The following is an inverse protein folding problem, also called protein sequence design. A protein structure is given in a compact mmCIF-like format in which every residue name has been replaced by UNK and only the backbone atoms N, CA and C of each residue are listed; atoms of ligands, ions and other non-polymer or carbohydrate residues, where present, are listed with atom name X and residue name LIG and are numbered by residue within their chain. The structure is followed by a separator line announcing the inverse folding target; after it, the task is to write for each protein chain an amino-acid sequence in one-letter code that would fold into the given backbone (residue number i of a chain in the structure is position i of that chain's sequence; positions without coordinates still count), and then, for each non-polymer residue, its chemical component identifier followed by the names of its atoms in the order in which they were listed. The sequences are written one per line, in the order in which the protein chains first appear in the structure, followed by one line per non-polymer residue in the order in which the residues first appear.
data_IF_439576447254
#
_entry.id   IF_439576447254
#
_cell.length_a   1.000
_cell.length_b   1.000
_cell.length_c   1.000
_cell.angle_alpha   90.00
_cell.angle_beta   90.00
_cell.angle_gamma   90.00
#
_symmetry.space_group_name_H-M   'P 1'
#
loop_
_entity.id
_entity.type
_entity.pdbx_description
1 polymer ?
#
# COMPACT_ATOMS: atom_id res chain seq x y z
N UNK A 1 49.22 -75.53 9.58
CA UNK A 1 48.78 -74.68 11.01
C UNK A 1 48.89 -73.32 9.98
N UNK A 2 48.21 -73.02 8.67
CA UNK A 2 48.01 -71.98 7.62
C UNK A 2 46.88 -71.51 7.60
N UNK A 3 45.56 -72.31 7.82
CA UNK A 3 44.54 -71.95 6.99
C UNK A 3 43.19 -71.19 8.22
N UNK A 4 43.56 -72.06 9.77
CA UNK A 4 42.59 -70.91 10.64
C UNK A 4 43.30 -69.29 10.82
N UNK A 5 43.95 -68.75 10.48
CA UNK A 5 44.56 -67.64 10.89
C UNK A 5 43.94 -66.87 9.11
N UNK A 6 44.15 -67.19 8.63
CA UNK A 6 43.27 -66.51 7.03
C UNK A 6 41.91 -66.46 7.13
N UNK A 7 41.09 -67.52 7.64
CA UNK A 7 39.67 -67.04 7.86
C UNK A 7 39.34 -65.92 8.59
N UNK A 8 40.31 -66.13 10.03
CA UNK A 8 39.71 -65.02 11.11
C UNK A 8 40.30 -63.63 10.99
N UNK A 9 40.77 -63.36 10.12
CA UNK A 9 41.21 -62.27 9.39
C UNK A 9 40.20 -61.66 8.36
N UNK A 10 39.60 -62.88 7.41
CA UNK A 10 38.65 -62.10 6.79
C UNK A 10 37.60 -61.81 7.62
N UNK A 11 36.90 -62.93 8.41
CA UNK A 11 35.51 -62.64 8.95
C UNK A 11 35.79 -61.42 10.17
N UNK A 12 36.99 -61.21 10.94
CA UNK A 12 37.19 -59.96 11.50
C UNK A 12 37.08 -58.77 10.72
N UNK A 13 37.22 -58.96 9.57
CA UNK A 13 37.30 -57.62 8.71
C UNK A 13 35.76 -56.66 8.01
N UNK A 14 34.95 -57.90 8.22
CA UNK A 14 33.61 -57.86 7.21
C UNK A 14 33.00 -56.92 8.06
N UNK A 15 32.89 -57.04 9.52
CA UNK A 15 31.96 -56.01 10.66
C UNK A 15 32.38 -54.65 10.38
N UNK A 16 33.77 -54.51 10.07
CA UNK A 16 34.18 -53.32 10.07
C UNK A 16 34.24 -52.49 8.73
N UNK A 17 34.00 -53.25 7.67
CA UNK A 17 33.21 -52.81 6.28
C UNK A 17 32.03 -52.07 6.50
N UNK A 18 31.19 -53.29 7.13
CA UNK A 18 29.88 -52.93 7.11
C UNK A 18 29.42 -51.22 8.08
N UNK A 19 30.24 -51.14 9.24
CA UNK A 19 29.75 -49.63 9.81
C UNK A 19 30.39 -49.51 9.23
N UNK A 20 31.75 -48.72 8.40
CA UNK A 20 31.88 -48.01 7.72
C UNK A 20 31.20 -47.62 6.23
N UNK A 21 30.47 -48.84 5.80
CA UNK A 21 29.72 -48.62 4.78
C UNK A 21 28.34 -47.48 5.39
N UNK A 22 27.61 -48.26 6.12
CA UNK A 22 26.59 -47.74 7.08
C UNK A 22 27.11 -46.32 7.36
N UNK A 23 27.93 -45.73 8.41
CA UNK A 23 28.72 -44.65 8.28
C UNK A 23 28.44 -43.58 7.05
N UNK A 24 29.06 -44.36 6.15
CA UNK A 24 28.89 -43.35 5.23
C UNK A 24 27.93 -42.84 4.46
N UNK A 25 27.20 -44.15 4.21
CA UNK A 25 25.52 -43.76 3.82
C UNK A 25 24.89 -42.97 4.89
N UNK A 26 24.82 -43.16 5.61
CA UNK A 26 24.58 -42.24 6.55
C UNK A 26 24.82 -40.35 6.79
N UNK A 27 26.29 -40.51 6.66
CA UNK A 27 26.56 -38.80 6.12
C UNK A 27 26.56 -38.57 4.58
N UNK A 28 26.05 -39.13 3.83
CA UNK A 28 25.69 -38.94 2.25
C UNK A 28 24.48 -38.63 2.79
N UNK A 29 23.11 -39.23 3.46
CA UNK A 29 21.97 -39.50 3.88
C UNK A 29 21.41 -38.12 4.61
N UNK A 30 22.39 -38.06 5.30
CA UNK A 30 22.33 -36.64 5.99
C UNK A 30 22.95 -35.47 5.41
N UNK A 31 23.71 -35.11 4.79
CA UNK A 31 24.24 -34.37 3.80
C UNK A 31 22.91 -33.74 2.99
N UNK A 32 22.79 -34.83 2.08
CA UNK A 32 21.53 -34.72 1.07
C UNK A 32 19.88 -34.00 2.00
N UNK A 33 19.72 -34.46 3.21
CA UNK A 33 18.59 -33.75 3.49
C UNK A 33 19.01 -32.10 4.36
N UNK A 34 20.14 -32.34 4.31
CA UNK A 34 20.75 -30.77 4.79
C UNK A 34 20.53 -29.72 4.25
N UNK A 35 20.96 -30.36 2.25
CA UNK A 35 21.09 -29.41 0.96
C UNK A 35 19.55 -29.24 1.14
N UNK A 36 18.77 -30.34 0.63
CA UNK A 36 17.27 -30.09 0.61
C UNK A 36 16.25 -29.23 1.22
N UNK A 37 17.24 -28.71 2.80
CA UNK A 37 16.21 -28.05 3.14
C UNK A 37 16.99 -26.55 3.14
N UNK A 38 18.04 -26.24 2.76
CA UNK A 38 18.81 -25.17 2.15
C UNK A 38 18.03 -24.48 1.35
N UNK A 39 18.16 -25.57 0.05
CA UNK A 39 17.87 -25.15 -1.31
C UNK A 39 16.32 -24.62 -1.30
N UNK A 40 15.43 -25.45 -0.27
CA UNK A 40 14.31 -25.01 0.00
C UNK A 40 13.73 -23.61 0.85
N UNK A 41 14.97 -23.38 1.61
CA UNK A 41 14.65 -21.64 1.93
C UNK A 41 15.43 -20.94 1.54
N UNK A 42 16.18 -21.07 0.31
CA UNK A 42 17.14 -20.14 -0.28
C UNK A 42 16.12 -19.99 -2.24
N UNK A 43 14.75 -20.39 -1.92
CA UNK A 43 14.03 -20.08 -2.86
C UNK A 43 12.76 -19.68 -2.29
N UNK A 44 12.34 -19.62 -1.05
CA UNK A 44 11.29 -19.01 -0.30
C UNK A 44 12.11 -17.43 0.06
N UNK A 45 13.52 -17.29 0.14
CA UNK A 45 14.14 -16.29 0.32
C UNK A 45 13.82 -15.62 -1.15
N UNK A 46 14.62 -15.92 -2.16
CA UNK A 46 14.51 -15.48 -3.82
C UNK A 46 13.13 -15.12 -4.04
N UNK A 47 11.62 -15.93 -3.33
CA UNK A 47 10.33 -15.93 -4.21
C UNK A 47 9.61 -14.00 -2.94
N UNK A 48 10.51 -14.39 -1.50
CA UNK A 48 9.58 -13.56 -0.65
C UNK A 48 10.75 -12.22 -0.79
N UNK A 49 11.69 -12.29 -1.16
CA UNK A 49 13.24 -10.85 -1.99
C UNK A 49 12.19 -10.41 -3.41
N UNK A 50 11.46 -10.65 -3.85
CA UNK A 50 10.93 -10.82 -5.60
C UNK A 50 9.38 -10.18 -5.43
N UNK A 51 8.88 -10.60 -4.49
CA UNK A 51 7.86 -10.32 -4.04
C UNK A 51 7.81 -8.50 -3.14
N UNK A 52 8.43 -8.54 -2.39
CA UNK A 52 8.91 -7.10 -1.46
C UNK A 52 9.74 -5.76 -2.94
N UNK A 53 10.18 -6.48 -3.59
CA UNK A 53 10.51 -5.60 -4.49
C UNK A 53 9.82 -4.80 -5.38
N UNK A 54 8.36 -6.27 -5.57
CA UNK A 54 7.50 -5.83 -6.83
C UNK A 54 6.45 -4.84 -5.74
N UNK A 55 5.78 -5.11 -4.64
CA UNK A 55 5.28 -4.47 -3.56
C UNK A 55 5.92 -2.93 -3.51
N UNK A 56 7.53 -3.25 -3.14
CA UNK A 56 7.54 -1.82 -2.99
C UNK A 56 7.59 -0.61 -3.98
N UNK A 57 7.89 -1.33 -5.45
CA UNK A 57 7.83 -0.98 -6.86
C UNK A 57 6.45 -0.05 -7.36
N UNK A 58 5.36 -1.63 -6.78
CA UNK A 58 3.78 -0.97 -6.86
C UNK A 58 3.52 0.70 -5.72
N UNK A 59 4.27 0.47 -4.39
CA UNK A 59 3.59 1.40 -3.70
C UNK A 59 4.03 2.51 -4.33
N UNK A 60 5.72 2.69 -4.41
CA UNK A 60 6.14 3.91 -5.29
C UNK A 60 5.54 4.53 -6.67
N UNK A 61 5.05 3.85 -7.63
CA UNK A 61 4.57 4.33 -8.51
C UNK A 61 2.90 4.45 -8.20
N UNK A 62 2.28 3.66 -7.29
CA UNK A 62 1.14 3.96 -6.65
C UNK A 62 0.73 5.81 -5.90
N UNK A 63 2.13 5.95 -5.08
CA UNK A 63 2.63 7.12 -4.71
C UNK A 63 2.60 8.36 -5.91
N UNK A 64 3.27 8.00 -6.78
CA UNK A 64 3.53 8.94 -8.11
C UNK A 64 2.23 9.12 -8.73
N UNK A 65 1.46 8.56 -8.99
CA UNK A 65 -0.30 8.34 -9.73
C UNK A 65 -1.29 8.84 -8.50
N UNK A 66 -0.77 9.35 -7.22
CA UNK A 66 -1.46 9.59 -6.27
C UNK A 66 -1.29 11.06 -6.60
N UNK A 67 0.46 11.52 -6.20
CA UNK A 67 0.91 12.82 -6.12
C UNK A 67 0.00 13.25 -7.37
N UNK A 68 0.55 12.74 -8.87
CA UNK A 68 0.05 13.68 -9.86
C UNK A 68 -1.35 13.49 -9.86
N UNK A 69 -1.92 12.86 -9.41
CA UNK A 69 -3.87 13.32 -9.30
C UNK A 69 -3.92 14.06 -8.44
N UNK A 70 -3.42 14.36 -7.70
CA UNK A 70 -3.88 15.78 -6.21
C UNK A 70 -2.60 16.78 -7.21
N UNK A 71 -1.83 17.11 -7.49
CA UNK A 71 -1.62 18.33 -8.15
C UNK A 71 -2.07 18.56 -9.66
N UNK A 72 -2.82 17.66 -9.97
CA UNK A 72 -3.50 18.00 -10.96
C UNK A 72 -4.97 18.55 -10.96
N UNK A 73 -5.26 17.91 -9.25
CA UNK A 73 -6.75 18.51 -8.97
C UNK A 73 -6.36 20.12 -8.36
N UNK A 74 -4.95 20.25 -7.73
CA UNK A 74 -5.06 21.46 -7.44
C UNK A 74 -4.95 22.34 -8.56
N UNK A 75 -4.19 22.32 -9.68
CA UNK A 75 -3.96 22.93 -10.71
C UNK A 75 -4.80 23.77 -11.32
N UNK A 76 -5.82 22.84 -11.78
CA UNK A 76 -6.97 22.60 -12.39
C UNK A 76 -7.90 23.52 -12.02
N UNK A 77 -7.98 23.55 -10.45
CA UNK A 77 -8.88 24.84 -10.16
C UNK A 77 -8.41 26.44 -10.43
N UNK A 78 -7.05 26.35 -10.82
CA UNK A 78 -6.41 27.59 -11.30
C UNK A 78 -6.16 27.70 -12.83
N UNK A 79 -6.82 26.88 -13.57
CA UNK A 79 -6.81 27.15 -15.21
C UNK A 79 -7.67 26.73 -15.86
N UNK A 80 -8.62 26.00 -15.32
CA UNK A 80 -10.23 25.92 -15.85
C UNK A 80 -11.04 27.18 -15.84
N UNK A 81 -11.77 27.42 -16.81
CA UNK A 81 -12.65 28.32 -16.84
C UNK A 81 -13.81 27.78 -16.25
N UNK A 82 -14.64 28.26 -15.59
CA UNK A 82 -16.32 27.58 -15.11
C UNK A 82 -16.69 27.74 -16.51
N UNK A 83 -17.24 26.33 -16.33
CA UNK A 83 -18.35 25.47 -17.84
C UNK A 83 -16.94 24.70 -18.73
N UNK A 84 -15.40 24.69 -18.52
CA UNK A 84 -14.57 24.21 -19.07
C UNK A 84 -14.72 22.91 -18.26
N UNK A 85 -14.06 21.69 -18.60
CA UNK A 85 -13.86 20.55 -18.35
C UNK A 85 -12.52 19.75 -18.35
N UNK A 86 -12.37 18.64 -18.34
CA UNK A 86 -11.32 17.79 -18.21
C UNK A 86 -10.36 18.09 -19.84
N UNK A 87 -11.36 17.65 -20.89
CA UNK A 87 -10.72 17.62 -22.29
C UNK A 87 -10.28 18.99 -22.63
N UNK A 88 -10.50 20.03 -21.98
CA UNK A 88 -9.77 21.64 -22.00
C UNK A 88 -8.59 21.72 -21.49
N UNK A 89 -7.60 20.54 -20.90
CA UNK A 89 -6.41 20.39 -20.16
C UNK A 89 -5.80 20.38 -21.34
N UNK A 90 -4.84 20.80 -21.57
CA UNK A 90 -3.56 20.52 -22.30
C UNK A 90 -2.73 19.15 -22.17
N UNK A 91 -2.35 18.54 -23.31
CA UNK A 91 -1.64 17.24 -22.89
C UNK A 91 -0.72 17.71 -21.77
N UNK A 92 0.06 18.42 -21.94
CA UNK A 92 1.32 18.67 -21.16
C UNK A 92 0.74 18.57 -19.62
N UNK A 93 0.05 19.23 -18.99
CA UNK A 93 -0.93 19.43 -17.79
C UNK A 93 -1.66 17.86 -17.23
N UNK A 94 -1.60 17.32 -17.85
CA UNK A 94 -2.09 15.43 -18.05
C UNK A 94 -1.63 14.71 -18.36
N UNK A 95 -0.35 14.51 -18.82
CA UNK A 95 1.07 13.90 -19.01
C UNK A 95 1.22 13.46 -18.20
N UNK A 96 1.69 14.29 -16.64
CA UNK A 96 2.28 13.14 -15.54
C UNK A 96 1.01 12.22 -15.24
N UNK A 97 -0.42 12.27 -15.18
CA UNK A 97 -1.45 11.42 -14.30
C UNK A 97 -1.45 10.18 -15.30
N UNK A 98 -1.04 10.26 -17.04
CA UNK A 98 -1.38 9.54 -17.55
C UNK A 98 -0.02 8.31 -17.71
N UNK A 99 1.41 9.50 -17.68
CA UNK A 99 2.41 8.37 -17.49
C UNK A 99 1.98 7.23 -15.72
N UNK A 100 2.07 8.07 -14.66
CA UNK A 100 1.63 7.32 -13.85
C UNK A 100 1.21 6.55 -13.94
N UNK A 101 -0.49 6.57 -14.25
CA UNK A 101 -1.60 5.49 -14.54
C UNK A 101 -1.03 4.25 -15.30
N UNK A 102 -0.28 4.65 -16.44
CA UNK A 102 0.39 3.60 -17.01
C UNK A 102 1.69 2.80 -16.40
N UNK A 103 2.75 3.65 -15.92
CA UNK A 103 3.40 2.63 -15.01
C UNK A 103 2.93 2.05 -14.02
N UNK A 104 1.28 2.19 -13.41
CA UNK A 104 0.87 1.55 -12.20
C UNK A 104 -0.41 0.19 -12.73
N UNK A 105 -0.79 0.28 -14.38
CA UNK A 105 -1.66 -0.35 -14.63
C UNK A 105 -0.69 -1.89 -15.28
N UNK A 106 0.72 -1.08 -15.61
CA UNK A 106 1.79 -2.65 -15.60
C UNK A 106 2.46 -3.60 -14.54
N UNK A 107 2.26 -2.48 -13.46
CA UNK A 107 2.78 -2.76 -12.04
C UNK A 107 1.77 -3.92 -11.52
N UNK A 108 0.30 -3.19 -11.48
CA UNK A 108 -0.52 -3.96 -10.64
C UNK A 108 -0.98 -5.30 -11.33
N UNK A 109 -1.75 -6.67 -11.19
CA UNK A 109 -2.58 -7.39 -11.36
C UNK A 109 -4.02 -7.17 -11.91
N UNK A 110 -4.21 -7.40 -13.22
CA UNK A 110 -5.43 -7.22 -13.65
C UNK A 110 -6.78 -6.91 -13.04
N UNK A 111 -7.36 -7.66 -12.63
CA UNK A 111 -7.83 -7.74 -11.02
C UNK A 111 -8.10 -6.43 -10.34
N UNK A 112 -6.64 -5.95 -10.11
CA UNK A 112 -6.93 -5.06 -9.16
C UNK A 112 -6.42 -3.25 -10.05
N UNK A 113 -6.08 -2.89 -11.46
CA UNK A 113 -5.82 -2.53 -12.22
C UNK A 113 -7.16 -1.11 -12.08
N UNK A 114 -8.37 -1.83 -12.07
CA UNK A 114 -9.92 -0.75 -11.82
C UNK A 114 -9.67 0.22 -10.66
N UNK A 115 -8.67 -0.36 -9.60
CA UNK A 115 -8.63 0.69 -8.76
C UNK A 115 -7.54 2.09 -8.99
N UNK A 116 -6.70 1.71 -10.00
CA UNK A 116 -5.98 2.84 -10.47
C UNK A 116 -6.68 3.86 -11.23
N UNK A 117 -7.79 3.23 -12.47
CA UNK A 117 -8.29 4.06 -12.87
C UNK A 117 -9.69 4.58 -12.10
N UNK A 118 -9.56 4.00 -10.92
CA UNK A 118 -10.48 5.07 -10.36
C UNK A 118 -10.37 6.55 -9.72
N UNK A 119 -8.76 6.36 -9.51
CA UNK A 119 -7.95 7.50 -9.09
C UNK A 119 -8.19 8.79 -10.37
N UNK A 120 -7.84 8.16 -11.84
CA UNK A 120 -8.13 9.04 -12.63
C UNK A 120 -9.51 9.67 -12.62
N UNK A 121 -10.70 8.59 -12.80
CA UNK A 121 -11.84 8.68 -13.38
C UNK A 121 -12.34 10.29 -12.14
N UNK A 122 -11.67 9.65 -10.85
CA UNK A 122 -12.23 11.10 -9.71
C UNK A 122 -11.41 12.43 -9.64
N UNK A 123 -10.52 12.21 -10.25
CA UNK A 123 -9.71 13.97 -10.50
C UNK A 123 -10.76 14.31 -12.23
N UNK A 124 -10.95 13.61 -13.39
CA UNK A 124 -11.65 14.20 -14.35
C UNK A 124 -13.09 14.34 -13.59
N UNK A 125 -13.78 13.53 -12.62
CA UNK A 125 -14.97 13.92 -12.05
C UNK A 125 -14.64 15.49 -11.70
N UNK A 126 -13.62 15.56 -10.91
CA UNK A 126 -13.37 16.97 -9.83
C UNK A 126 -13.10 17.84 -10.98
N UNK A 127 -12.44 17.47 -11.99
CA UNK A 127 -12.32 18.60 -12.93
C UNK A 127 -13.50 19.39 -13.62
N UNK A 128 -14.35 18.12 -13.97
CA UNK A 128 -15.96 18.98 -14.61
C UNK A 128 -16.65 19.24 -13.50
N UNK A 129 -16.89 19.29 -12.10
CA UNK A 129 -17.41 19.74 -11.24
C UNK A 129 -16.28 19.85 -9.56
N UNK A 130 -15.76 21.25 -9.44
CA UNK A 130 -15.12 21.70 -8.42
C UNK A 130 -16.13 21.40 -6.84
N UNK A 131 -16.51 20.42 -6.84
CA UNK A 131 -17.31 20.28 -5.47
C UNK A 131 -16.34 19.85 -4.39
N UNK A 132 -16.88 19.76 -3.25
CA UNK A 132 -15.93 18.73 -2.10
C UNK A 132 -16.74 17.72 -2.14
N UNK A 133 -17.36 16.97 -2.69
CA UNK A 133 -18.13 15.72 -2.82
C UNK A 133 -17.25 15.29 -4.01
N UNK A 134 -16.69 15.84 -5.26
CA UNK A 134 -15.70 15.39 -5.99
C UNK A 134 -14.37 15.14 -5.67
N UNK A 135 -13.84 16.09 -4.90
CA UNK A 135 -12.51 16.59 -3.96
C UNK A 135 -12.35 15.43 -3.20
N UNK A 136 -13.40 15.00 -2.47
CA UNK A 136 -13.53 13.65 -1.15
C UNK A 136 -13.47 12.70 -1.65
N UNK A 137 -14.18 12.40 -3.19
CA UNK A 137 -13.70 10.97 -4.17
C UNK A 137 -12.68 10.58 -4.46
N UNK A 138 -11.31 12.20 -4.20
CA UNK A 138 -9.85 11.82 -5.17
C UNK A 138 -9.51 10.89 -4.05
N UNK A 139 -9.89 11.30 -2.38
CA UNK A 139 -8.97 10.88 -1.26
C UNK A 139 -9.83 9.32 -1.09
N UNK A 140 -10.97 8.93 -1.81
CA UNK A 140 -11.65 7.67 -1.53
C UNK A 140 -10.67 6.71 -2.18
N UNK A 141 -10.86 7.62 -3.78
CA UNK A 141 -10.03 6.49 -4.58
C UNK A 141 -8.62 6.28 -4.45
N UNK A 142 -7.66 7.65 -3.77
CA UNK A 142 -6.40 7.01 -3.07
C UNK A 142 -6.72 5.77 -1.95
N UNK A 143 -7.60 5.99 -0.91
CA UNK A 143 -7.57 4.97 -0.02
C UNK A 143 -7.69 3.66 -0.81
N UNK A 144 -8.66 3.56 -1.23
CA UNK A 144 -9.00 2.11 -2.43
C UNK A 144 -7.97 1.89 -2.92
N UNK A 145 -7.24 2.70 -3.75
CA UNK A 145 -5.86 2.32 -4.54
C UNK A 145 -4.48 1.75 -3.08
N UNK A 146 -4.66 2.32 -2.63
CA UNK A 146 -3.30 1.92 -0.73
C UNK A 146 -3.96 0.55 -0.31
N UNK A 147 -5.37 0.09 -0.32
CA UNK A 147 -5.34 -0.88 0.32
C UNK A 147 -5.45 -2.19 -0.96
N UNK A 148 -5.70 -2.25 -2.56
CA UNK A 148 -5.38 -3.03 -3.06
C UNK A 148 -4.30 -3.07 -3.30
N UNK A 149 -2.84 -2.16 -3.09
CA UNK A 149 -1.36 -2.27 -2.85
C UNK A 149 -1.09 -2.86 -1.82
N UNK A 150 -1.46 -2.70 -0.87
CA UNK A 150 -0.69 -3.33 0.46
C UNK A 150 -2.28 -4.64 0.84
N UNK A 151 -2.97 -5.07 -0.01
CA UNK A 151 -3.59 -6.11 -0.31
C UNK A 151 -4.56 -6.35 1.40
N UNK A 152 -5.01 -5.38 1.94
CA UNK A 152 -5.97 -5.17 3.07
C UNK A 152 -7.75 -6.17 2.75
N UNK A 153 -7.77 -6.38 3.10
CA UNK A 153 -9.40 -6.69 3.02
C UNK A 153 -10.14 -5.73 2.83
N UNK A 154 -10.76 -5.48 1.98
CA UNK A 154 -11.40 -4.12 1.63
C UNK A 154 -12.31 -3.67 2.67
N UNK A 155 -12.40 -2.99 3.43
CA UNK A 155 -12.77 -2.17 4.52
C UNK A 155 -13.95 -1.20 4.31
N UNK A 156 -14.43 -1.32 2.97
CA UNK A 156 -15.25 -0.88 2.47
C UNK A 156 -16.56 -0.84 2.62
N UNK A 157 -17.14 -1.84 3.26
CA UNK A 157 -18.58 -2.41 3.75
C UNK A 157 -18.17 -1.99 5.18
N UNK A 158 -17.64 -1.29 6.31
CA UNK A 158 -18.10 -1.37 7.57
C UNK A 158 -17.47 0.41 7.86
N UNK A 159 -16.97 1.45 6.37
CA UNK A 159 -17.00 2.84 7.53
C UNK A 159 -18.67 3.10 7.18
N UNK A 160 -19.57 3.74 8.10
CA UNK A 160 -20.48 4.65 7.98
C UNK A 160 -20.30 5.97 7.31
N UNK A 161 -21.11 6.35 6.33
CA UNK A 161 -20.52 7.65 5.46
C UNK A 161 -20.27 8.89 6.97
N UNK A 162 -19.11 9.44 6.57
CA UNK A 162 -18.91 10.73 7.14
C UNK A 162 -19.76 12.00 6.92
N UNK A 163 -20.85 11.85 7.48
CA UNK A 163 -21.57 12.66 7.38
C UNK A 163 -21.65 13.90 8.43
N UNK A 164 -21.16 15.12 7.03
CA UNK A 164 -20.65 16.40 7.86
C UNK A 164 -19.88 16.53 8.86
N UNK A 165 -18.42 17.15 9.20
CA UNK A 165 -18.06 17.68 9.99
C UNK A 165 -18.43 19.22 9.69
N UNK A 166 -19.67 19.07 9.86
CA UNK A 166 -20.14 21.02 10.40
C UNK A 166 -19.46 21.39 11.32
N UNK A 167 -18.25 22.44 10.58
CA UNK A 167 -17.12 23.20 11.57
C UNK A 167 -18.42 24.20 12.46
N UNK A 168 -18.77 23.63 13.78
CA UNK A 168 -18.97 24.59 14.46
C UNK A 168 -17.92 25.86 14.81
N UNK A 169 -18.32 27.00 14.02
CA UNK A 169 -18.24 28.21 14.13
C UNK A 169 -18.16 28.20 15.99
N UNK A 170 -17.20 29.00 16.40
CA UNK A 170 -17.00 29.37 17.96
C UNK A 170 -18.26 30.30 18.07
N UNK A 171 -19.64 29.79 19.06
CA UNK A 171 -21.04 30.30 19.50
C UNK A 171 -20.09 31.94 19.85
N UNK A 172 -20.88 33.01 19.19
CA UNK A 172 -20.56 34.43 19.78
C UNK A 172 -21.52 34.32 21.64
N UNK A 173 -20.61 34.52 22.78
CA UNK A 173 -21.14 34.66 23.52
C UNK A 173 -22.13 35.65 23.91
N UNK A 174 -23.31 35.72 23.76
CA UNK A 174 -24.66 35.88 24.39
C UNK A 174 -24.43 36.77 25.61
N UNK A 175 -24.11 37.58 26.11
CA UNK A 175 -24.05 37.58 27.60
C UNK A 175 -25.41 38.19 27.96
N UNK A 176 -25.94 38.01 29.31
CA UNK A 176 -27.45 38.97 29.36
C UNK A 176 -27.60 40.49 29.60
N UNK A 177 -28.49 40.76 29.34
CA UNK A 177 -28.56 42.87 29.77
C UNK A 177 -28.50 42.58 31.07
N UNK A 178 -27.33 43.01 31.84
CA UNK A 178 -27.80 43.77 33.30
C UNK A 178 -28.27 45.19 33.47
N UNK A 179 -29.52 44.75 34.02
CA UNK A 179 -29.95 46.17 34.68
C UNK A 179 -28.79 46.96 35.91
N UNK A 180 -28.15 47.77 35.56
CA UNK A 180 -27.84 48.62 36.59
C UNK A 180 -28.58 50.23 37.06
N UNK A 181 -28.74 50.36 38.21
CA UNK A 181 -29.30 51.50 38.60
C UNK A 181 -29.32 52.71 38.39
N UNK A 182 -30.69 53.61 38.70
CA UNK A 182 -30.57 54.96 38.15
C UNK A 182 -29.39 55.82 39.04
N UNK A 183 -28.78 57.53 38.66
CA UNK A 183 -29.30 58.64 39.56
C UNK A 183 -28.82 59.51 38.77
N UNK A 184 -29.37 60.26 38.45
CA UNK A 184 -29.04 61.83 38.69
C UNK A 184 -29.37 63.02 39.48
N UNK A 185 -28.57 63.55 40.60
CA UNK A 185 -29.30 64.77 41.35
C UNK A 185 -27.65 65.14 41.88
N UNK A 186 -28.45 66.69 41.82
CA UNK A 186 -27.35 67.50 42.73
C UNK A 186 -25.79 68.40 41.39
N UNK A 187 -26.91 69.89 40.67
CA UNK A 187 -26.08 70.69 40.94
C UNK A 187 -25.68 71.19 39.51
N UNK A 188 -26.30 72.72 39.64
CA UNK A 188 -26.43 73.85 40.37
C UNK A 188 -25.42 74.81 40.13
N UNK A 189 -25.25 75.59 39.56
CA UNK A 189 -24.80 77.20 39.75
C UNK A 189 -25.07 77.86 38.17
#
# INVERSE_FOLDING_TARGET
MADVTLVNTLLAGIPSMVVAVVGVVGVIYTQKRADARQDRIAEISRRLEHEARVLDAQRQAGAELVTAAWQLAAHSRDVVPEGAGFDDLEPAETAAIYRAHSVMGMLLRPADRPAASAVVAAVIAFVGDFSQEKWDGIEEAELALIAVINREPSTAASRPPRTGRRWRLPRAVSGPPEKEDGRPDTGGH
#
